data_IF_490944382410
#
_entry.id   IF_490944382410
#
_cell.length_a   1.000
_cell.length_b   1.000
_cell.length_c   1.000
_cell.angle_alpha   90.00
_cell.angle_beta   90.00
_cell.angle_gamma   90.00
#
_symmetry.space_group_name_H-M   'P 1'
#
loop_
_entity.id
_entity.type
_entity.pdbx_description
1 polymer ?
#
# COMPACT_ATOMS: atom_id res chain seq x y z
N UNK A 1 2.78 0.12 25.00
CA UNK A 1 3.49 0.39 23.44
C UNK A 1 3.18 2.24 22.71
N UNK A 2 1.78 2.01 23.38
CA UNK A 2 1.33 3.02 22.51
C UNK A 2 1.90 4.71 23.38
N UNK A 3 1.82 4.47 25.02
CA UNK A 3 1.71 5.59 25.64
C UNK A 3 3.18 5.92 25.54
N UNK A 4 4.15 4.68 24.82
CA UNK A 4 5.96 5.39 24.22
C UNK A 4 6.14 5.80 23.01
N UNK A 5 5.25 5.38 22.14
CA UNK A 5 5.13 5.82 20.97
C UNK A 5 4.87 7.65 21.14
N UNK A 6 3.83 7.90 22.28
CA UNK A 6 3.14 9.43 22.72
C UNK A 6 4.28 9.92 23.01
N UNK A 7 5.03 9.43 24.03
CA UNK A 7 6.25 10.33 24.23
C UNK A 7 7.47 10.47 23.40
N UNK A 8 7.64 9.67 22.62
CA UNK A 8 8.59 9.52 21.58
C UNK A 8 7.87 10.92 20.64
N UNK A 9 7.00 10.92 20.38
CA UNK A 9 6.08 11.48 19.22
C UNK A 9 6.07 13.04 20.15
N UNK A 10 6.18 13.09 21.19
CA UNK A 10 6.04 14.41 22.12
C UNK A 10 7.34 15.32 22.09
N UNK A 11 8.37 14.87 21.77
CA UNK A 11 9.71 15.25 22.11
C UNK A 11 9.71 16.22 20.97
N UNK A 12 10.82 17.26 21.38
CA UNK A 12 11.22 18.73 20.75
C UNK A 12 12.53 18.13 19.53
N UNK A 13 11.82 18.15 18.77
CA UNK A 13 13.19 17.98 17.64
C UNK A 13 14.13 19.23 16.94
N UNK A 14 15.05 19.24 17.19
CA UNK A 14 16.02 20.62 16.60
C UNK A 14 15.91 21.11 15.14
N UNK A 15 15.22 22.08 15.52
CA UNK A 15 15.27 23.12 13.91
C UNK A 15 15.90 22.62 12.70
N UNK A 16 17.33 22.52 13.10
CA UNK A 16 18.39 22.14 11.85
C UNK A 16 17.57 20.91 11.01
N UNK A 17 16.94 19.75 11.94
CA UNK A 17 16.34 18.58 11.24
C UNK A 17 15.52 18.86 10.60
N UNK A 18 14.91 19.42 9.42
CA UNK A 18 13.34 19.87 9.12
C UNK A 18 13.02 18.39 8.36
N UNK A 19 14.02 17.97 8.17
CA UNK A 19 13.01 16.15 7.49
C UNK A 19 12.73 15.53 8.51
N UNK A 20 13.57 15.61 9.99
CA UNK A 20 12.76 14.74 10.74
C UNK A 20 11.80 15.57 11.57
N UNK A 21 11.23 17.00 11.67
CA UNK A 21 10.41 17.39 12.00
C UNK A 21 9.14 17.27 11.24
N UNK A 22 9.44 17.00 9.90
CA UNK A 22 8.46 16.69 8.52
C UNK A 22 7.88 15.29 9.04
N UNK A 23 8.91 14.66 9.32
CA UNK A 23 8.49 12.99 9.08
C UNK A 23 7.74 12.91 10.47
N UNK A 24 8.36 13.53 11.58
CA UNK A 24 7.13 13.41 13.40
C UNK A 24 5.99 14.07 13.24
N UNK A 25 5.67 14.85 11.97
CA UNK A 25 4.57 15.59 11.76
C UNK A 25 3.57 14.68 11.31
N UNK A 26 4.34 13.97 10.32
CA UNK A 26 3.70 12.77 9.70
C UNK A 26 2.79 11.55 10.40
N UNK A 27 3.89 11.04 11.09
CA UNK A 27 3.86 10.02 12.63
C UNK A 27 2.89 10.57 13.42
N UNK A 28 2.41 11.78 13.68
CA UNK A 28 1.16 12.32 14.44
C UNK A 28 0.10 11.99 13.78
N UNK A 29 0.01 12.75 12.42
CA UNK A 29 -1.08 12.89 11.57
C UNK A 29 -1.48 11.35 11.89
N UNK A 30 -0.74 10.46 11.53
CA UNK A 30 -0.97 8.78 11.00
C UNK A 30 -1.12 8.33 12.16
N UNK A 31 -0.75 8.54 14.04
CA UNK A 31 -1.07 7.55 14.76
C UNK A 31 -1.52 6.45 15.16
N UNK A 32 -2.82 7.07 14.96
CA UNK A 32 -3.78 5.50 14.94
C UNK A 32 -3.34 4.29 14.10
N UNK A 33 -2.89 4.71 13.08
CA UNK A 33 -2.40 3.97 12.12
C UNK A 33 -1.29 2.87 12.60
N UNK A 34 -0.25 3.58 13.38
CA UNK A 34 0.90 2.99 13.69
C UNK A 34 1.24 1.78 14.26
N UNK A 35 0.11 1.56 15.28
CA UNK A 35 -0.15 0.27 15.75
C UNK A 35 -1.10 -0.60 16.21
N UNK A 36 -2.06 -0.43 15.03
CA UNK A 36 -2.77 -0.93 14.45
C UNK A 36 -2.82 -2.92 14.38
N UNK A 37 -1.64 -3.41 14.05
CA UNK A 37 -1.43 -4.80 14.10
C UNK A 37 -2.02 -5.05 15.46
N UNK A 38 -1.68 -4.32 16.79
CA UNK A 38 -1.51 -4.60 18.00
C UNK A 38 -3.40 -5.06 18.21
N UNK A 39 -4.31 -4.52 17.58
CA UNK A 39 -5.54 -4.57 17.90
C UNK A 39 -6.23 -5.21 16.51
N UNK A 40 -5.48 -5.94 15.51
CA UNK A 40 -6.02 -6.76 14.73
C UNK A 40 -5.55 -7.40 13.88
N UNK A 41 -5.38 -9.02 14.60
CA UNK A 41 -4.49 -9.52 14.04
C UNK A 41 -4.89 -9.85 12.77
N UNK A 42 -5.27 -9.51 11.81
CA UNK A 42 -5.28 -9.87 10.59
C UNK A 42 -4.35 -8.44 9.67
N UNK A 43 -3.82 -7.71 10.25
CA UNK A 43 -3.15 -6.35 10.09
C UNK A 43 -1.68 -6.37 10.30
N UNK A 44 -0.70 -7.11 9.06
CA UNK A 44 0.35 -7.14 9.45
C UNK A 44 0.93 -6.34 10.11
N UNK A 45 2.53 -6.50 10.80
CA UNK A 45 2.93 -5.01 11.27
C UNK A 45 4.15 -4.04 10.53
N UNK A 46 4.10 -4.79 8.80
CA UNK A 46 4.88 -4.16 8.10
C UNK A 46 3.86 -4.17 7.10
N UNK A 47 4.56 -2.95 5.86
CA UNK A 47 3.92 -2.43 4.93
C UNK A 47 4.44 -3.49 3.53
N UNK A 48 4.92 -4.48 3.83
CA UNK A 48 5.33 -5.18 2.73
C UNK A 48 4.12 -5.64 1.52
N UNK A 49 3.04 -5.59 2.13
CA UNK A 49 1.93 -6.36 1.20
C UNK A 49 1.95 -5.08 0.08
N UNK A 50 1.52 -3.77 0.59
CA UNK A 50 1.56 -2.68 -0.12
C UNK A 50 2.01 -2.05 -0.81
N UNK A 51 3.83 -2.16 -0.87
CA UNK A 51 4.77 -1.82 -1.62
C UNK A 51 4.90 -2.66 -2.58
N UNK A 52 4.91 -4.09 -2.44
CA UNK A 52 4.68 -4.85 -3.70
C UNK A 52 3.49 -4.54 -4.50
N UNK A 53 2.56 -4.19 -4.02
CA UNK A 53 0.97 -3.92 -4.99
C UNK A 53 1.36 -2.87 -5.63
N UNK A 54 2.02 -1.89 -5.31
CA UNK A 54 2.33 -0.50 -6.25
C UNK A 54 3.90 -0.60 -7.10
N UNK A 55 4.28 -2.04 -6.41
CA UNK A 55 5.85 -1.49 -7.62
C UNK A 55 5.40 -2.15 -8.61
N UNK A 56 4.39 -3.17 -9.08
CA UNK A 56 4.07 -3.72 -10.67
C UNK A 56 3.38 -2.56 -11.86
N UNK A 57 3.09 -1.12 -10.92
CA UNK A 57 2.58 -0.05 -11.53
C UNK A 57 4.62 0.66 -11.94
N UNK A 58 4.87 1.04 -11.02
CA UNK A 58 6.64 1.11 -11.44
C UNK A 58 7.00 0.21 -12.31
N UNK A 59 7.01 -0.71 -12.38
CA UNK A 59 7.57 -2.04 -13.70
C UNK A 59 7.13 -1.87 -14.52
N UNK A 60 6.04 -1.58 -14.90
CA UNK A 60 5.01 -1.31 -15.94
C UNK A 60 5.71 -0.06 -16.82
N UNK A 61 5.76 1.50 -15.56
CA UNK A 61 6.26 2.45 -16.32
C UNK A 61 7.79 2.54 -16.56
N UNK A 62 8.62 1.80 -15.84
CA UNK A 62 10.13 1.72 -16.41
C UNK A 62 10.27 1.10 -17.27
N UNK A 63 10.09 -0.39 -16.87
CA UNK A 63 10.22 -1.38 -17.74
C UNK A 63 9.77 -2.34 -18.77
N UNK A 64 8.01 -2.08 -18.60
CA UNK A 64 7.22 -3.11 -19.52
C UNK A 64 6.75 -2.11 -20.53
N UNK A 65 7.75 -1.30 -21.17
CA UNK A 65 6.82 -0.68 -22.13
C UNK A 65 6.10 0.90 -21.90
N UNK A 66 5.94 1.50 -20.86
CA UNK A 66 5.22 2.15 -20.12
C UNK A 66 3.84 2.08 -20.31
N UNK A 67 2.74 3.52 -20.04
CA UNK A 67 1.57 3.44 -20.19
C UNK A 67 1.01 4.19 -21.51
N UNK A 68 0.86 4.31 -22.68
CA UNK A 68 0.47 4.73 -23.67
C UNK A 68 -0.75 5.58 -23.63
N UNK A 69 -1.71 5.60 -22.91
CA UNK A 69 -3.10 6.89 -22.68
C UNK A 69 -3.17 6.48 -20.90
N UNK A 70 -3.94 7.47 -20.47
CA UNK A 70 -4.29 7.28 -19.36
C UNK A 70 -5.36 6.05 -19.18
N UNK A 71 -6.15 5.99 -19.99
CA UNK A 71 -7.16 4.65 -20.19
C UNK A 71 -6.61 3.30 -20.46
N UNK A 72 -5.54 3.37 -20.69
CA UNK A 72 -4.49 2.03 -20.58
C UNK A 72 -4.00 2.13 -19.20
N UNK A 73 -3.35 2.64 -18.38
CA UNK A 73 -3.01 2.68 -17.28
C UNK A 73 -4.64 2.30 -16.29
N UNK A 74 -5.36 2.87 -16.57
CA UNK A 74 -6.86 2.38 -15.73
C UNK A 74 -6.70 1.01 -15.91
N UNK A 75 -7.56 0.46 -17.21
CA UNK A 75 -7.21 -0.76 -17.72
C UNK A 75 -6.37 -1.89 -16.47
N UNK A 76 -4.69 -1.31 -16.51
CA UNK A 76 -4.09 -1.98 -16.17
C UNK A 76 -4.26 -2.33 -14.59
N UNK A 77 -4.67 -1.07 -14.22
CA UNK A 77 -4.81 -1.59 -12.35
C UNK A 77 -5.73 -1.99 -12.46
N UNK A 78 -6.90 -2.09 -12.77
CA UNK A 78 -7.98 -2.75 -12.64
C UNK A 78 -7.94 -4.03 -12.59
N UNK A 79 -6.96 -5.03 -13.72
CA UNK A 79 -6.91 -6.10 -13.95
C UNK A 79 -5.88 -7.05 -12.59
N UNK A 80 -4.96 -5.58 -12.59
CA UNK A 80 -4.06 -5.67 -11.47
C UNK A 80 -4.30 -6.24 -9.92
N UNK A 81 -5.36 -4.81 -9.90
CA UNK A 81 -6.44 -5.14 -8.33
C UNK A 81 -6.89 -6.60 -8.39
N UNK A 82 -7.85 -6.84 -9.60
CA UNK A 82 -8.42 -8.05 -9.91
C UNK A 82 -7.14 -9.20 -9.35
N UNK A 83 -6.10 -9.66 -9.98
CA UNK A 83 -5.30 -10.36 -9.52
C UNK A 83 -4.13 -10.30 -7.91
N UNK A 84 -3.97 -9.09 -7.53
CA UNK A 84 -3.49 -8.95 -6.28
C UNK A 84 -4.34 -9.49 -5.55
N UNK A 85 -5.86 -9.06 -4.87
CA UNK A 85 -6.70 -9.71 -4.49
C UNK A 85 -7.28 -10.92 -4.74
N UNK A 86 -7.10 -11.68 -5.27
CA UNK A 86 -7.26 -13.10 -5.84
C UNK A 86 -5.82 -13.48 -5.51
N UNK A 87 -4.83 -12.99 -5.33
CA UNK A 87 -3.84 -13.64 -5.00
C UNK A 87 -3.71 -13.58 -3.27
N UNK A 88 -4.15 -12.40 -2.49
CA UNK A 88 -4.33 -12.33 -1.12
C UNK A 88 -5.52 -13.26 -0.63
N UNK A 89 -6.18 -13.57 -1.37
CA UNK A 89 -7.11 -14.69 -1.27
C UNK A 89 -6.86 -15.56 -1.21
N UNK A 90 -5.65 -16.35 -1.74
CA UNK A 90 -4.56 -17.51 -2.03
C UNK A 90 -6.03 -18.22 -2.76
N UNK A 91 -6.75 -17.85 -3.86
CA UNK A 91 -7.10 -18.18 -4.87
C UNK A 91 -6.48 -18.29 -6.68
N UNK A 92 -6.84 -18.86 -7.36
CA UNK A 92 -6.28 -19.52 -8.93
C UNK A 92 -6.73 -18.01 -9.64
N UNK A 93 -5.29 -17.33 -9.69
CA UNK A 93 -5.75 -16.44 -10.52
C UNK A 93 -6.02 -16.55 -12.33
N UNK A 94 -5.72 -16.91 -12.68
CA UNK A 94 -6.67 -17.70 -13.81
C UNK A 94 -8.13 -18.14 -14.00
N UNK A 95 -8.66 -19.09 -12.95
CA UNK A 95 -9.78 -19.42 -13.02
C UNK A 95 -10.73 -17.99 -12.28
N UNK A 96 -9.95 -17.09 -11.40
CA UNK A 96 -10.86 -15.64 -11.04
C UNK A 96 -11.08 -14.66 -12.37
N UNK A 97 -10.13 -14.73 -13.00
CA UNK A 97 -10.14 -13.93 -14.00
C UNK A 97 -11.06 -14.56 -15.47
N UNK A 98 -11.14 -15.54 -15.46
CA UNK A 98 -12.11 -16.70 -15.95
C UNK A 98 -13.33 -16.37 -15.95
N UNK A 99 -13.30 -16.40 -14.36
CA UNK A 99 -15.10 -15.93 -13.88
C UNK A 99 -15.09 -14.33 -14.62
N UNK A 100 -14.66 -13.32 -13.97
CA UNK A 100 -15.06 -12.43 -14.48
C UNK A 100 -15.00 -12.14 -16.24
N UNK A 101 -14.45 -12.84 -16.39
CA UNK A 101 -14.62 -12.65 -18.53
C UNK A 101 -16.32 -13.18 -18.81
N UNK A 102 -16.31 -14.24 -18.23
CA UNK A 102 -17.53 -14.77 -18.46
C UNK A 102 -18.58 -13.84 -17.57
N UNK A 103 -18.84 -13.19 -16.74
CA UNK A 103 -19.90 -12.24 -16.08
C UNK A 103 -20.07 -11.42 -16.69
N UNK A 104 -19.60 -10.81 -17.87
CA UNK A 104 -20.09 -9.51 -18.30
C UNK A 104 -19.54 -8.27 -17.84
N UNK A 105 -18.63 -7.65 -17.78
CA UNK A 105 -18.92 -5.95 -17.68
C UNK A 105 -18.51 -5.71 -18.87
#
# INVERSE_FOLDING_TARGET
MEEKLDVLLSECLPETHKKAITFQKNLKKHKEFILHFLHHPKVPPDNNGSERAIRNIKVKQKISGQFKSPGGADVFAIIRSVVDTTIKAGQNVIFALSLISKQGY
#
